data_IF_020065819628
#
_entry.id   IF_020065819628
#
_cell.length_a   1.000
_cell.length_b   1.000
_cell.length_c   1.000
_cell.angle_alpha   90.00
_cell.angle_beta   90.00
_cell.angle_gamma   90.00
#
_symmetry.space_group_name_H-M   'P 1'
#
loop_
_entity.id
_entity.type
_entity.pdbx_description
1 polymer ?
#
# COMPACT_ATOMS: atom_id res chain seq x y z
N UNK A 1 -8.95 10.01 -21.27
CA UNK A 1 -9.25 9.37 -20.55
C UNK A 1 -10.20 10.17 -19.55
N UNK A 2 -11.63 10.49 -19.68
CA UNK A 2 -12.30 11.19 -19.25
C UNK A 2 -12.38 10.45 -17.33
N UNK A 3 -11.77 11.75 -16.59
CA UNK A 3 -11.40 11.48 -14.98
C UNK A 3 -12.93 11.33 -14.68
N UNK A 4 -13.68 11.06 -14.02
CA UNK A 4 -15.06 10.95 -13.14
C UNK A 4 -14.63 11.00 -12.17
N UNK A 5 -14.04 12.29 -12.06
CA UNK A 5 -13.90 13.00 -10.19
C UNK A 5 -15.18 13.85 -10.27
N UNK A 6 -15.84 13.57 -9.18
CA UNK A 6 -16.92 14.03 -8.71
C UNK A 6 -17.03 15.59 -8.09
N UNK A 7 -16.57 16.54 -8.94
CA UNK A 7 -16.29 17.54 -8.33
C UNK A 7 -17.37 18.37 -7.78
N UNK A 8 -17.55 19.02 -6.51
CA UNK A 8 -18.40 20.27 -6.09
C UNK A 8 -18.64 21.10 -7.37
N UNK A 9 -19.96 21.68 -7.51
CA UNK A 9 -20.05 22.91 -7.84
C UNK A 9 -18.82 24.23 -7.41
N UNK A 10 -17.96 24.50 -8.31
CA UNK A 10 -16.84 25.70 -7.97
C UNK A 10 -15.61 24.96 -7.36
N UNK A 11 -15.40 23.81 -6.70
CA UNK A 11 -14.26 23.11 -6.37
C UNK A 11 -13.56 23.75 -6.90
N UNK A 12 -12.22 23.62 -6.91
CA UNK A 12 -10.97 23.63 -7.67
C UNK A 12 -9.64 22.63 -7.38
N UNK A 13 -9.30 22.02 -8.32
CA UNK A 13 -8.38 21.30 -8.15
C UNK A 13 -6.83 21.87 -8.32
N UNK A 14 -6.40 21.73 -6.84
CA UNK A 14 -5.16 22.92 -6.36
C UNK A 14 -4.25 21.66 -6.50
N UNK A 15 -4.13 20.11 -6.95
CA UNK A 15 -2.93 19.37 -7.06
C UNK A 15 -3.30 18.20 -7.46
N UNK A 16 -3.10 17.72 -8.57
CA UNK A 16 -3.26 16.18 -8.61
C UNK A 16 -2.23 14.82 -8.78
N UNK A 17 -2.14 13.63 -8.61
CA UNK A 17 -0.94 12.52 -9.01
C UNK A 17 -1.32 11.53 -8.47
N UNK A 18 -0.71 10.68 -9.09
CA UNK A 18 -0.88 9.22 -9.16
C UNK A 18 0.16 8.34 -8.68
N UNK A 19 -0.02 7.54 -7.99
CA UNK A 19 1.16 7.17 -7.25
C UNK A 19 2.38 6.21 -8.63
N UNK A 20 3.75 6.07 -7.78
CA UNK A 20 4.43 5.12 -8.47
C UNK A 20 4.36 4.26 -9.58
N UNK A 21 4.34 3.65 -10.39
CA UNK A 21 4.00 1.73 -10.54
C UNK A 21 4.46 1.08 -10.13
N UNK A 22 5.71 1.10 -9.96
CA UNK A 22 6.76 0.18 -9.28
C UNK A 22 6.45 0.05 -7.70
N UNK A 23 6.27 1.06 -7.06
CA UNK A 23 6.11 1.26 -5.81
C UNK A 23 4.98 0.76 -5.01
N UNK A 24 4.08 1.16 -5.78
CA UNK A 24 2.62 0.59 -5.59
C UNK A 24 2.27 -0.42 -6.19
N UNK A 25 3.07 -1.14 -7.09
CA UNK A 25 2.76 -2.80 -7.49
C UNK A 25 3.11 -3.92 -6.76
N UNK A 26 4.76 -3.42 -6.59
CA UNK A 26 5.76 -4.09 -4.52
C UNK A 26 5.02 -3.80 -3.03
N UNK A 27 4.51 -3.28 -3.51
CA UNK A 27 3.67 -2.48 -1.81
C UNK A 27 3.66 -3.67 -1.03
N UNK A 28 3.08 -5.11 -1.46
CA UNK A 28 3.13 -6.36 -0.39
C UNK A 28 4.09 -7.13 -0.70
N UNK A 29 5.38 -6.97 -1.36
CA UNK A 29 6.38 -7.99 -2.11
C UNK A 29 6.34 -9.11 -0.54
N UNK A 30 6.09 -8.76 0.61
CA UNK A 30 6.29 -9.71 1.48
C UNK A 30 5.59 -10.91 1.34
N UNK A 31 4.32 -10.77 0.57
CA UNK A 31 3.51 -11.80 0.30
C UNK A 31 3.43 -12.17 -0.59
N UNK A 32 4.33 -11.79 -1.91
CA UNK A 32 5.22 -12.64 -2.92
C UNK A 32 5.43 -13.85 -2.49
N UNK A 33 6.44 -13.03 -1.66
CA UNK A 33 7.69 -14.13 -0.72
C UNK A 33 7.18 -15.35 -0.11
N UNK A 34 6.05 -15.31 0.37
CA UNK A 34 5.12 -16.47 1.15
C UNK A 34 4.75 -16.92 0.55
N UNK A 35 3.84 -16.35 -0.57
CA UNK A 35 3.17 -16.97 -1.82
C UNK A 35 4.19 -17.83 -2.79
N UNK A 36 5.31 -17.43 -2.81
CA UNK A 36 6.13 -18.13 -3.72
C UNK A 36 6.80 -19.36 -3.05
N UNK A 37 7.35 -19.34 -1.96
CA UNK A 37 7.40 -20.80 -0.95
C UNK A 37 6.65 -21.39 -1.01
N UNK A 38 5.30 -21.39 -0.79
CA UNK A 38 3.55 -21.92 -0.27
C UNK A 38 3.93 -22.77 -1.92
N UNK A 39 3.68 -22.33 -2.83
CA UNK A 39 3.88 -22.32 -4.82
C UNK A 39 4.92 -23.64 -4.74
N UNK A 40 6.23 -23.38 -4.29
CA UNK A 40 7.20 -24.64 -3.80
C UNK A 40 6.87 -25.80 -3.04
N UNK A 41 6.60 -25.80 -2.12
CA UNK A 41 6.21 -26.42 -1.30
C UNK A 41 4.87 -28.14 -1.67
N UNK A 42 3.86 -26.81 -2.78
CA UNK A 42 2.75 -27.59 -3.07
C UNK A 42 3.32 -28.16 -4.74
N UNK A 43 3.91 -27.80 -5.56
CA UNK A 43 4.99 -28.05 -6.82
C UNK A 43 5.69 -29.58 -6.27
N UNK A 44 6.53 -29.47 -5.13
CA UNK A 44 6.55 -30.64 -4.55
C UNK A 44 5.97 -31.71 -4.25
N UNK A 45 4.70 -31.45 -3.26
CA UNK A 45 3.81 -32.51 -3.23
C UNK A 45 2.55 -32.76 -4.45
N UNK A 46 2.53 -32.12 -5.54
CA UNK A 46 2.33 -32.64 -6.93
C UNK A 46 2.83 -33.15 -7.43
N UNK A 47 4.48 -33.28 -7.54
CA UNK A 47 5.35 -34.44 -7.73
C UNK A 47 5.23 -35.34 -7.61
N UNK A 48 4.91 -35.33 -5.99
CA UNK A 48 5.34 -36.96 -5.11
C UNK A 48 3.45 -37.63 -5.35
N UNK A 49 2.73 -36.75 -5.93
CA UNK A 49 1.33 -36.96 -6.13
C UNK A 49 1.40 -37.78 -7.27
N UNK A 50 1.88 -37.60 -8.65
CA UNK A 50 1.71 -37.97 -9.37
C UNK A 50 2.71 -39.03 -9.53
N UNK A 51 4.28 -39.32 -8.44
CA UNK A 51 4.91 -40.79 -8.35
C UNK A 51 3.88 -41.66 -7.53
N UNK A 52 3.13 -41.70 -6.63
CA UNK A 52 2.03 -42.45 -5.90
C UNK A 52 0.84 -42.79 -6.78
N UNK A 53 0.31 -41.90 -7.64
CA UNK A 53 -0.82 -42.17 -8.75
C UNK A 53 -0.44 -43.17 -9.53
N UNK A 54 1.03 -43.08 -9.74
CA UNK A 54 1.45 -44.18 -10.81
C UNK A 54 1.55 -45.66 -10.01
N UNK A 55 2.15 -45.34 -8.71
CA UNK A 55 2.90 -46.70 -7.87
C UNK A 55 1.46 -47.31 -7.50
N UNK A 56 0.13 -46.80 -7.01
CA UNK A 56 -0.77 -47.12 -6.51
C UNK A 56 -2.37 -47.54 -7.00
N UNK A 57 -2.06 -47.12 -8.57
CA UNK A 57 -3.16 -46.73 -10.18
C UNK A 57 -4.35 -46.21 -8.97
N UNK A 58 -4.14 -44.93 -8.54
CA UNK A 58 -5.17 -43.99 -8.21
C UNK A 58 -4.99 -42.53 -8.43
N UNK A 59 -5.73 -42.79 -9.77
CA UNK A 59 -5.01 -41.15 -10.75
C UNK A 59 -6.28 -39.88 -10.09
N UNK A 60 -7.08 -40.22 -9.32
CA UNK A 60 -7.86 -39.14 -8.38
C UNK A 60 -6.27 -38.32 -7.49
N UNK A 61 -5.49 -39.13 -7.05
CA UNK A 61 -4.39 -38.33 -6.00
C UNK A 61 -4.04 -37.43 -6.98
N UNK A 62 -3.54 -37.44 -8.16
CA UNK A 62 -2.78 -36.20 -8.76
C UNK A 62 -3.88 -34.88 -8.61
N UNK A 63 -4.98 -34.83 -8.43
CA UNK A 63 -6.32 -33.94 -8.46
C UNK A 63 -5.76 -33.18 -7.13
N UNK A 64 -6.09 -33.87 -6.10
CA UNK A 64 -5.59 -33.42 -4.84
C UNK A 64 -4.61 -32.37 -4.58
N UNK A 65 -3.56 -31.96 -4.55
CA UNK A 65 -2.73 -31.14 -4.55
C UNK A 65 -2.88 -30.16 -5.59
N UNK A 66 -3.61 -29.86 -6.61
CA UNK A 66 -3.84 -29.05 -7.63
C UNK A 66 -3.86 -27.65 -7.14
N UNK A 67 -5.49 -27.65 -6.49
CA UNK A 67 -6.30 -26.51 -5.84
C UNK A 67 -5.13 -25.74 -5.14
N UNK A 68 -4.39 -26.19 -4.27
CA UNK A 68 -3.19 -25.84 -3.36
C UNK A 68 -1.84 -24.82 -4.36
N UNK A 69 -1.91 -25.70 -5.39
CA UNK A 69 -0.48 -25.16 -6.28
C UNK A 69 -1.39 -23.81 -7.11
N UNK A 70 -2.36 -23.83 -7.52
CA UNK A 70 -3.16 -22.50 -7.53
C UNK A 70 -3.09 -21.65 -7.09
N UNK A 71 -3.43 -21.89 -5.55
CA UNK A 71 -3.43 -20.66 -4.75
C UNK A 71 -2.05 -20.26 -4.43
N UNK A 72 -1.16 -21.34 -4.66
CA UNK A 72 0.35 -20.77 -4.01
C UNK A 72 0.31 -19.87 -5.36
N UNK A 73 0.18 -19.56 -6.82
CA UNK A 73 0.19 -19.08 -7.73
C UNK A 73 -0.60 -17.77 -7.71
N UNK A 74 -1.49 -17.92 -7.54
CA UNK A 74 -2.86 -16.87 -6.81
C UNK A 74 -1.80 -15.67 -5.80
N UNK A 75 -0.91 -16.34 -4.89
CA UNK A 75 -0.50 -15.62 -3.71
C UNK A 75 1.12 -15.17 -3.87
N UNK A 76 1.95 -16.06 -5.23
CA UNK A 76 2.76 -15.35 -5.48
C UNK A 76 2.81 -14.39 -6.65
N UNK A 77 1.82 -14.46 -7.43
CA UNK A 77 1.83 -13.05 -8.80
C UNK A 77 0.90 -12.98 -8.83
N UNK A 78 -0.24 -13.76 -8.85
CA UNK A 78 -1.87 -13.15 -9.04
C UNK A 78 -2.05 -12.04 -8.73
N UNK A 79 -1.90 -11.28 -6.87
CA UNK A 79 -1.75 -10.02 -5.93
C UNK A 79 -1.10 -8.96 -6.81
N UNK A 80 -0.01 -9.37 -7.34
CA UNK A 80 1.26 -8.38 -8.20
C UNK A 80 0.23 -7.66 -9.44
N UNK A 81 -0.12 -9.04 -10.25
CA UNK A 81 -0.98 -8.44 -11.42
C UNK A 81 -2.42 -7.87 -10.66
N UNK A 82 -2.86 -7.73 -9.96
CA UNK A 82 -3.82 -7.25 -9.66
C UNK A 82 -3.60 -5.58 -9.10
N UNK A 83 -2.16 -5.54 -8.20
CA UNK A 83 -2.31 -4.10 -7.97
C UNK A 83 -1.82 -3.15 -9.16
N UNK A 84 -0.54 -4.29 -9.98
CA UNK A 84 -0.74 -3.88 -11.62
C UNK A 84 -2.07 -3.40 -12.66
N UNK A 85 -2.86 -3.85 -12.51
CA UNK A 85 -3.89 -3.67 -12.89
C UNK A 85 -4.96 -2.43 -12.35
N UNK A 86 -4.89 -2.66 -10.57
CA UNK A 86 -5.35 -1.64 -10.07
C UNK A 86 -4.94 -0.06 -10.21
N UNK A 87 -3.48 0.12 -10.51
CA UNK A 87 -2.89 1.35 -10.53
C UNK A 87 -3.36 2.29 -11.73
N UNK A 88 -3.82 1.59 -12.69
CA UNK A 88 -4.64 2.37 -13.78
C UNK A 88 -5.47 3.19 -13.63
N UNK A 89 -5.90 2.87 -12.42
CA UNK A 89 -7.10 3.64 -11.58
C UNK A 89 -7.22 4.09 -10.34
N UNK A 90 -5.74 4.24 -9.61
CA UNK A 90 -5.75 4.81 -8.79
C UNK A 90 -5.22 6.58 -8.84
N UNK A 91 -5.71 7.15 -8.38
CA UNK A 91 -5.81 8.83 -8.82
C UNK A 91 -5.93 9.51 -7.47
N UNK A 92 -5.12 10.39 -7.08
CA UNK A 92 -5.09 11.36 -5.63
C UNK A 92 -5.41 12.49 -6.13
N UNK A 93 -5.96 13.60 -5.42
CA UNK A 93 -6.63 15.09 -5.82
C UNK A 93 -6.40 15.51 -4.62
N UNK A 94 -5.88 17.10 -4.57
CA UNK A 94 -6.11 17.82 -3.82
C UNK A 94 -6.92 19.23 -3.99
N UNK A 95 -8.31 19.39 -3.53
CA UNK A 95 -8.50 20.52 -3.73
C UNK A 95 -8.47 21.85 -3.31
N UNK A 96 -9.32 22.80 -3.05
CA UNK A 96 -9.34 23.88 -2.02
C UNK A 96 -10.32 23.68 -0.80
N UNK A 97 -11.13 22.38 -1.10
CA UNK A 97 -11.72 22.13 0.37
C UNK A 97 -11.65 20.43 0.35
N UNK A 98 -11.41 19.70 -0.23
CA UNK A 98 -11.08 18.31 0.15
C UNK A 98 -9.56 17.28 -0.49
N UNK A 99 -9.36 16.26 0.43
CA UNK A 99 -8.48 15.44 -0.14
C UNK A 99 -9.21 14.20 -1.01
N UNK A 100 -9.17 14.15 -1.76
CA UNK A 100 -9.51 13.03 -2.14
C UNK A 100 -8.61 11.57 -2.83
N UNK A 101 -8.79 10.50 -2.75
CA UNK A 101 -8.31 9.24 -2.96
C UNK A 101 -9.61 8.28 -3.75
N UNK A 102 -9.10 8.43 -5.08
CA UNK A 102 -9.78 7.61 -5.86
C UNK A 102 -8.66 5.77 -6.26
N UNK A 103 -9.63 5.08 -5.83
CA UNK A 103 -8.94 3.35 -5.93
C UNK A 103 -10.18 2.34 -6.33
N UNK A 104 -9.28 1.13 -6.75
CA UNK A 104 -10.34 0.37 -7.50
C UNK A 104 -10.45 -0.34 -8.50
N UNK A 105 -10.90 -1.74 -8.71
CA UNK A 105 -10.28 -2.71 -9.42
C UNK A 105 -11.68 -2.59 -10.68
N UNK A 106 -12.43 -3.24 -9.78
CA UNK A 106 -14.20 -3.61 -10.25
C UNK A 106 -15.18 -2.25 -9.93
N UNK A 107 -14.84 -1.86 -8.95
CA UNK A 107 -15.93 -0.64 -8.41
C UNK A 107 -14.97 0.49 -7.89
N UNK A 108 -14.92 1.42 -8.25
CA UNK A 108 -13.98 3.01 -7.99
C UNK A 108 -14.51 3.58 -6.96
N UNK A 109 -13.73 3.43 -5.83
CA UNK A 109 -14.13 3.48 -4.64
C UNK A 109 -13.93 5.23 -4.08
N UNK A 110 -14.10 6.38 -3.95
CA UNK A 110 -13.37 7.34 -3.41
C UNK A 110 -13.44 7.45 -2.08
N UNK A 111 -12.05 8.02 -1.56
CA UNK A 111 -11.92 7.56 -0.40
C UNK A 111 -11.94 9.19 -0.12
N UNK A 112 -12.82 10.47 0.87
CA UNK A 112 -12.23 11.73 0.93
C UNK A 112 -12.38 12.08 2.22
N UNK A 113 -11.98 13.05 2.68
CA UNK A 113 -11.18 13.51 3.80
C UNK A 113 -11.01 15.25 3.59
N UNK A 114 -12.68 16.03 4.51
CA UNK A 114 -12.31 17.58 4.26
C UNK A 114 -10.99 18.13 4.52
N UNK A 115 -10.45 19.40 4.16
CA UNK A 115 -9.32 19.73 4.30
C UNK A 115 -9.16 20.33 6.51
N UNK A 116 -10.46 21.21 6.32
CA UNK A 116 -11.21 21.95 7.71
C UNK A 116 -10.75 20.97 8.14
N UNK A 117 -11.08 19.06 8.75
CA UNK A 117 -11.09 18.57 9.30
C UNK A 117 -9.59 17.47 9.48
N UNK A 118 -8.52 18.27 9.00
CA UNK A 118 -7.20 17.66 8.96
C UNK A 118 -6.52 17.69 10.00
N UNK A 119 -6.24 16.90 11.12
CA UNK A 119 -5.70 17.13 12.72
C UNK A 119 -3.90 17.32 12.33
N UNK A 120 -3.30 16.09 11.85
CA UNK A 120 -2.41 15.98 11.37
C UNK A 120 -2.21 15.00 10.38
N UNK A 121 -0.95 15.10 9.71
CA UNK A 121 0.09 14.50 8.47
C UNK A 121 0.99 13.80 8.44
N UNK A 122 1.79 13.24 8.11
CA UNK A 122 2.76 12.57 8.16
C UNK A 122 3.07 11.80 7.27
N UNK A 123 4.40 12.38 6.67
CA UNK A 123 5.06 12.10 4.97
C UNK A 123 6.27 10.71 5.58
N UNK A 124 6.07 10.01 4.64
CA UNK A 124 6.88 8.87 5.45
C UNK A 124 7.89 8.68 3.64
N UNK A 125 8.97 8.83 4.36
CA UNK A 125 9.71 9.01 2.80
C UNK A 125 10.61 7.72 2.55
N UNK A 126 10.03 7.31 1.16
CA UNK A 126 10.86 5.79 0.73
C UNK A 126 11.86 6.33 -0.24
N UNK A 127 12.47 6.60 -0.30
CA UNK A 127 14.01 7.17 -1.30
C UNK A 127 13.77 9.09 -1.56
N UNK A 128 14.45 9.51 -2.64
CA UNK A 128 14.73 10.24 -2.81
C UNK A 128 13.33 11.41 -3.54
N UNK A 129 13.04 10.53 -4.01
CA UNK A 129 11.51 11.39 -4.42
C UNK A 129 10.16 10.59 -4.37
N UNK A 130 10.49 9.54 -3.89
CA UNK A 130 8.86 8.64 -3.27
C UNK A 130 8.45 8.57 -2.08
N UNK A 131 7.32 9.06 -1.47
CA UNK A 131 6.75 9.04 0.04
C UNK A 131 5.30 8.58 -0.37
N UNK A 132 5.41 8.38 1.44
CA UNK A 132 3.52 7.83 1.25
C UNK A 132 3.33 8.94 2.25
N UNK A 133 2.04 9.53 2.03
CA UNK A 133 1.66 10.79 2.86
C UNK A 133 0.31 9.75 3.43
N UNK A 134 0.28 9.62 4.44
CA UNK A 134 -0.46 9.80 5.61
C UNK A 134 -1.67 10.75 6.01
N UNK A 135 -2.58 11.77 5.99
CA UNK A 135 -3.37 12.29 6.48
C UNK A 135 -4.48 11.63 7.92
N UNK A 136 -4.51 11.98 8.51
CA UNK A 136 -5.50 12.23 9.45
C UNK A 136 -6.10 12.94 9.95
N UNK A 137 -7.66 12.98 10.50
CA UNK A 137 -8.67 13.24 10.62
C UNK A 137 -9.06 13.36 11.81
N UNK A 138 -8.68 12.88 12.90
CA UNK A 138 -8.44 11.69 14.20
C UNK A 138 -8.23 10.77 14.63
N UNK A 139 -8.33 10.15 15.79
CA UNK A 139 -7.45 8.98 15.99
C UNK A 139 -7.93 7.60 15.03
N UNK A 140 -9.48 7.97 14.57
CA UNK A 140 -9.97 6.83 13.63
C UNK A 140 -9.97 7.05 12.48
N UNK A 141 -9.90 7.78 11.99
CA UNK A 141 -10.28 8.19 10.35
C UNK A 141 -8.41 8.47 9.88
N UNK A 142 -8.04 7.65 8.81
CA UNK A 142 -7.23 8.41 8.50
C UNK A 142 -6.88 8.10 6.47
N UNK A 143 -6.29 8.92 5.61
CA UNK A 143 -6.39 9.02 4.19
C UNK A 143 -4.90 8.38 3.98
N UNK A 144 -4.59 7.53 2.87
CA UNK A 144 -2.96 7.45 3.29
C UNK A 144 -2.97 7.40 1.42
N UNK A 145 -1.88 8.26 1.11
CA UNK A 145 -1.95 8.27 -0.78
C UNK A 145 -0.63 7.41 -0.70
N UNK A 146 -0.27 6.43 -1.09
CA UNK A 146 0.74 5.75 -0.82
C UNK A 146 1.56 6.15 -2.39
N UNK A 147 2.77 5.94 -2.09
CA UNK A 147 3.68 5.97 -3.18
C UNK A 147 3.91 7.23 -3.93
N UNK A 148 3.70 8.34 -3.62
CA UNK A 148 3.68 9.64 -3.85
C UNK A 148 4.99 10.11 -4.75
N UNK A 149 5.10 10.38 -5.98
CA UNK A 149 6.05 10.81 -6.94
C UNK A 149 6.27 12.52 -6.61
N UNK A 150 7.17 13.00 -5.79
CA UNK A 150 7.27 14.69 -5.63
C UNK A 150 6.63 15.07 -4.41
N UNK A 151 6.68 14.02 -2.95
CA UNK A 151 5.53 14.56 -2.29
C UNK A 151 5.41 15.75 -2.16
N UNK A 152 6.67 16.08 -1.86
CA UNK A 152 7.21 17.99 -1.32
C UNK A 152 5.98 18.95 -1.59
N UNK A 153 5.39 18.40 -3.00
CA UNK A 153 4.23 19.68 -3.50
C UNK A 153 3.01 19.38 -2.93
N UNK A 154 2.54 18.15 -2.40
CA UNK A 154 1.34 17.97 -1.77
C UNK A 154 1.42 18.33 -0.83
N UNK A 155 2.80 18.09 0.39
CA UNK A 155 2.96 18.51 2.04
C UNK A 155 2.65 20.01 2.19
N UNK A 156 3.57 20.80 1.02
CA UNK A 156 3.25 22.08 1.28
C UNK A 156 2.34 22.81 0.59
N UNK A 157 0.78 22.03 -0.05
CA UNK A 157 -0.18 22.65 -0.44
C UNK A 157 -0.89 22.63 1.09
N UNK A 158 -0.68 21.11 1.78
CA UNK A 158 -1.29 21.00 2.62
C UNK A 158 -0.41 21.69 4.40
N UNK A 159 0.54 22.17 4.13
CA UNK A 159 0.98 22.88 5.28
C UNK A 159 -0.06 24.21 5.11
N UNK A 160 -0.04 24.93 3.65
CA UNK A 160 -0.78 26.10 3.62
C UNK A 160 -2.12 26.01 3.82
N UNK A 161 -2.88 25.29 4.41
CA UNK A 161 -4.39 24.84 4.28
C UNK A 161 -4.46 24.54 5.54
N UNK A 162 -3.54 23.56 6.14
CA UNK A 162 -3.57 23.31 7.47
C UNK A 162 -2.61 24.11 8.54
N UNK A 163 -3.85 25.35 8.75
CA UNK A 163 -3.47 26.59 9.60
C UNK A 163 -2.22 25.76 10.50
N UNK A 164 -1.50 26.59 11.08
CA UNK A 164 -0.73 25.73 12.18
C UNK A 164 -0.62 25.88 13.29
N UNK A 165 -1.29 24.42 13.55
CA UNK A 165 -1.58 23.80 14.76
C UNK A 165 0.29 23.55 15.33
N UNK A 166 1.34 24.68 15.46
CA UNK A 166 2.30 24.78 16.38
C UNK A 166 2.56 23.61 17.04
N UNK A 167 3.42 22.30 15.89
CA UNK A 167 4.56 21.76 16.41
C UNK A 167 5.37 21.03 16.17
N UNK A 168 6.60 21.07 16.39
CA UNK A 168 7.72 20.95 14.74
C UNK A 168 8.23 18.98 15.92
N UNK A 169 7.09 18.34 15.11
CA UNK A 169 8.02 17.02 15.61
C UNK A 169 8.92 16.45 14.56
N UNK A 170 10.21 17.21 14.78
CA UNK A 170 11.00 16.09 15.77
C UNK A 170 11.32 15.01 14.98
N UNK A 171 12.49 15.18 13.97
CA UNK A 171 13.76 14.33 13.84
C UNK A 171 13.57 13.06 15.24
N UNK A 172 13.56 11.89 14.31
CA UNK A 172 13.66 10.53 14.48
C UNK A 172 14.63 10.43 15.66
N UNK A 173 13.56 10.91 17.19
CA UNK A 173 14.23 9.75 18.25
C UNK A 173 14.10 8.63 18.02
N UNK A 174 15.64 7.67 17.89
CA UNK A 174 16.15 6.42 17.58
C UNK A 174 15.92 5.98 19.34
N UNK A 175 15.48 5.47 20.25
CA UNK A 175 15.05 5.04 21.57
C UNK A 175 16.70 4.73 21.71
N UNK A 176 17.32 5.90 22.47
CA UNK A 176 19.24 5.16 23.11
C UNK A 176 18.45 4.39 24.30
N UNK A 177 18.08 2.90 24.80
CA UNK A 177 17.75 2.43 25.05
C UNK A 177 19.34 1.55 25.24
N UNK A 178 20.71 1.79 25.38
CA UNK A 178 21.57 0.96 25.19
C UNK A 178 23.17 1.72 26.24
N UNK A 179 22.87 2.24 27.30
CA UNK A 179 23.81 2.49 28.28
C UNK A 179 23.85 2.85 29.78
N UNK A 180 22.83 1.47 30.25
CA UNK A 180 22.75 1.85 32.00
C UNK A 180 22.72 0.38 32.18
N UNK A 181 23.42 -0.66 31.26
CA UNK A 181 23.47 -1.46 31.55
C UNK A 181 25.63 -2.04 32.23
N UNK A 182 26.55 -0.64 31.97
CA UNK A 182 27.90 -0.79 32.31
C UNK A 182 28.35 -0.25 33.61
N UNK A 183 27.69 0.77 34.32
CA UNK A 183 28.00 1.32 35.79
C UNK A 183 27.90 0.42 36.93
N UNK A 184 27.46 -0.62 36.78
CA UNK A 184 27.43 -1.45 38.33
C UNK A 184 27.80 -2.80 38.19
N UNK A 185 29.23 -2.78 37.81
CA UNK A 185 30.04 -3.81 37.99
C UNK A 185 31.63 -3.39 37.99
N UNK A 186 31.68 -1.90 38.88
CA UNK A 186 32.82 -1.32 39.42
C UNK A 186 33.17 -1.56 40.84
#
# INVERSE_FOLDING_TARGET
MKRDLVLDVGEEVCWEGRPAPRCYTFRHWKHSIFGFVFLAICSCWQILGFSLADEYELPWLVWLPLPFVLLGLYFSVGHLLQARLEWNRVYYAITDRRLLSQRGLWRLHTDEMKLEEVTYFSLHQQGAELGTLRVYQDKEKKLVLHCLEHPRKATDLLEKVIKPVTTPLGTSQEPEAKNEAEELNS
#
